data_IF_615424417930
#
_entry.id   IF_615424417930
#
_cell.length_a   1.000
_cell.length_b   1.000
_cell.length_c   1.000
_cell.angle_alpha   90.00
_cell.angle_beta   90.00
_cell.angle_gamma   90.00
#
_symmetry.space_group_name_H-M   'P 1'
#
loop_
_entity.id
_entity.type
_entity.pdbx_description
1 polymer ?
#
# COMPACT_ATOMS: atom_id res chain seq x y z
N UNK A 1 -25.39 -47.95 -17.07
CA UNK A 1 -23.72 -48.29 -17.59
C UNK A 1 -23.34 -49.34 -18.75
N UNK A 2 -23.52 -50.80 -18.16
CA UNK A 2 -23.36 -51.93 -19.23
C UNK A 2 -23.95 -51.92 -19.99
N UNK A 3 -25.64 -51.65 -20.24
CA UNK A 3 -26.47 -51.57 -21.15
C UNK A 3 -25.41 -50.43 -22.22
N UNK A 4 -25.58 -49.41 -22.26
CA UNK A 4 -25.16 -48.34 -23.18
C UNK A 4 -24.08 -48.80 -23.23
N UNK A 5 -22.56 -49.47 -22.82
CA UNK A 5 -21.43 -49.77 -23.60
C UNK A 5 -21.94 -50.92 -24.00
N UNK A 6 -22.62 -51.96 -24.34
CA UNK A 6 -23.17 -52.91 -25.25
C UNK A 6 -23.18 -52.51 -26.64
N UNK A 7 -24.18 -51.34 -26.24
CA UNK A 7 -25.00 -50.77 -27.91
C UNK A 7 -23.91 -49.52 -28.41
N UNK A 8 -22.85 -48.96 -27.23
CA UNK A 8 -21.79 -48.39 -28.15
C UNK A 8 -21.30 -49.36 -28.89
N UNK A 9 -20.24 -50.77 -28.14
CA UNK A 9 -19.14 -51.21 -29.18
C UNK A 9 -20.08 -51.56 -30.18
N UNK A 10 -21.35 -52.18 -30.32
CA UNK A 10 -22.04 -53.12 -31.34
C UNK A 10 -21.95 -51.84 -32.73
N UNK A 11 -22.75 -50.88 -32.28
CA UNK A 11 -22.87 -49.50 -33.22
C UNK A 11 -21.45 -49.05 -33.61
N UNK A 12 -20.12 -49.08 -32.91
CA UNK A 12 -19.24 -49.13 -33.61
C UNK A 12 -18.36 -49.57 -34.78
N UNK A 13 -18.83 -51.15 -34.43
CA UNK A 13 -18.23 -52.39 -35.03
C UNK A 13 -18.96 -51.85 -36.03
N UNK A 14 -20.26 -52.13 -36.21
CA UNK A 14 -21.25 -52.01 -37.15
C UNK A 14 -21.20 -50.79 -38.32
N UNK A 15 -21.13 -49.88 -38.16
CA UNK A 15 -20.80 -48.57 -38.83
C UNK A 15 -19.32 -48.13 -39.29
N UNK A 16 -18.60 -48.59 -38.15
CA UNK A 16 -16.97 -47.48 -38.52
C UNK A 16 -16.23 -48.39 -38.61
N UNK A 17 -15.77 -49.95 -38.79
CA UNK A 17 -15.02 -50.75 -38.48
C UNK A 17 -14.28 -50.64 -37.48
N UNK A 18 -13.84 -51.45 -36.76
CA UNK A 18 -12.91 -51.40 -35.97
C UNK A 18 -12.89 -52.99 -34.78
N UNK A 19 -12.29 -52.45 -34.08
CA UNK A 19 -11.59 -54.20 -32.90
C UNK A 19 -12.79 -54.03 -31.96
N UNK A 20 -13.17 -54.89 -30.76
CA UNK A 20 -13.91 -54.75 -29.90
C UNK A 20 -13.11 -54.46 -28.92
N UNK A 21 -11.72 -54.51 -28.61
CA UNK A 21 -10.71 -54.06 -27.40
C UNK A 21 -11.09 -52.36 -27.61
N UNK A 22 -10.82 -51.91 -28.81
CA UNK A 22 -10.40 -50.52 -29.21
C UNK A 22 -11.34 -49.71 -28.49
N UNK A 23 -12.84 -50.15 -29.14
CA UNK A 23 -14.28 -49.59 -28.68
C UNK A 23 -14.63 -49.62 -27.12
N UNK A 24 -13.90 -50.95 -26.47
CA UNK A 24 -14.36 -51.03 -25.42
C UNK A 24 -13.47 -50.34 -24.28
N UNK A 25 -12.33 -50.06 -24.81
CA UNK A 25 -11.12 -49.27 -24.49
C UNK A 25 -11.64 -47.46 -24.16
N UNK A 26 -12.17 -47.11 -25.51
CA UNK A 26 -12.69 -45.62 -25.59
C UNK A 26 -13.76 -45.71 -25.21
N UNK A 27 -14.69 -46.19 -24.81
CA UNK A 27 -15.83 -46.39 -23.70
C UNK A 27 -15.17 -45.94 -22.79
N UNK A 28 -14.40 -46.64 -21.85
CA UNK A 28 -14.16 -46.75 -20.85
C UNK A 28 -13.03 -45.83 -20.27
N UNK A 29 -12.43 -45.25 -21.30
CA UNK A 29 -11.80 -43.41 -21.14
C UNK A 29 -13.06 -42.40 -21.43
N UNK A 30 -13.88 -42.47 -22.22
CA UNK A 30 -14.76 -41.28 -22.21
C UNK A 30 -16.25 -41.85 -20.45
N UNK A 31 -16.07 -43.14 -20.08
CA UNK A 31 -16.45 -43.20 -18.54
C UNK A 31 -15.46 -42.27 -17.62
N UNK A 32 -14.05 -42.43 -17.66
CA UNK A 32 -13.27 -41.78 -16.56
C UNK A 32 -13.82 -39.89 -17.10
N UNK A 33 -13.11 -39.48 -17.97
CA UNK A 33 -13.75 -38.34 -18.15
C UNK A 33 -14.95 -37.46 -18.36
N UNK A 34 -15.99 -38.19 -18.41
CA UNK A 34 -17.28 -37.80 -17.45
C UNK A 34 -17.09 -37.49 -16.45
N UNK A 35 -16.24 -38.03 -15.64
CA UNK A 35 -16.28 -37.32 -13.73
C UNK A 35 -15.73 -36.35 -13.87
N UNK A 36 -14.85 -35.70 -14.52
CA UNK A 36 -14.57 -34.12 -14.85
C UNK A 36 -14.61 -33.52 -16.14
N UNK A 37 -15.20 -33.66 -16.81
CA UNK A 37 -16.32 -32.82 -17.71
C UNK A 37 -17.01 -31.73 -17.96
N UNK A 38 -16.92 -30.96 -17.79
CA UNK A 38 -17.02 -29.34 -17.83
C UNK A 38 -18.17 -29.19 -18.73
N UNK A 39 -19.65 -28.87 -18.80
CA UNK A 39 -20.48 -28.10 -19.67
C UNK A 39 -19.40 -27.05 -20.29
N UNK A 40 -19.60 -27.29 -21.76
CA UNK A 40 -19.07 -25.95 -22.49
C UNK A 40 -19.98 -24.92 -22.69
N UNK A 41 -21.37 -25.34 -22.94
CA UNK A 41 -22.15 -24.09 -22.86
C UNK A 41 -22.55 -23.15 -21.68
N UNK A 42 -21.84 -23.95 -20.48
CA UNK A 42 -21.40 -22.63 -19.33
C UNK A 42 -20.26 -22.34 -19.43
N UNK A 43 -19.03 -22.98 -20.17
CA UNK A 43 -17.98 -22.32 -19.89
C UNK A 43 -17.69 -21.19 -20.60
N UNK A 44 -18.28 -21.62 -22.11
CA UNK A 44 -17.67 -20.51 -23.00
C UNK A 44 -18.20 -19.18 -22.99
N UNK A 45 -19.81 -18.81 -22.51
CA UNK A 45 -20.19 -17.47 -21.35
C UNK A 45 -19.13 -16.75 -21.37
N UNK A 46 -18.77 -17.53 -19.82
CA UNK A 46 -17.82 -17.02 -18.91
C UNK A 46 -16.33 -16.98 -19.58
N UNK A 47 -15.64 -17.44 -20.11
CA UNK A 47 -14.16 -17.40 -21.47
C UNK A 47 -14.72 -16.21 -21.76
N UNK A 48 -15.86 -15.98 -22.44
CA UNK A 48 -16.02 -14.81 -23.35
C UNK A 48 -16.34 -12.95 -21.87
N UNK A 49 -16.81 -13.52 -20.88
CA UNK A 49 -16.96 -12.35 -20.52
C UNK A 49 -15.15 -12.15 -20.03
N UNK A 50 -14.26 -13.32 -19.64
CA UNK A 50 -13.07 -13.21 -18.90
C UNK A 50 -11.71 -12.83 -20.11
N UNK A 51 -12.48 -12.70 -21.45
CA UNK A 51 -11.62 -12.28 -22.78
C UNK A 51 -12.17 -10.67 -22.84
N UNK A 52 -13.20 -10.41 -22.89
CA UNK A 52 -13.36 -9.01 -23.15
C UNK A 52 -13.07 -7.97 -21.97
N UNK A 53 -13.06 -8.49 -20.89
CA UNK A 53 -12.39 -7.74 -19.58
C UNK A 53 -10.63 -7.52 -19.75
N UNK A 54 -10.09 -8.96 -20.04
CA UNK A 54 -8.76 -8.59 -20.41
C UNK A 54 -8.42 -8.00 -21.43
N UNK A 55 -9.10 -8.42 -22.48
CA UNK A 55 -9.07 -6.89 -24.04
C UNK A 55 -9.10 -5.73 -23.00
N UNK A 56 -10.32 -5.13 -22.51
CA UNK A 56 -10.36 -3.83 -21.89
C UNK A 56 -9.25 -3.33 -21.52
N UNK A 57 -8.63 -4.27 -20.22
CA UNK A 57 -7.51 -4.25 -19.87
C UNK A 57 -6.30 -3.77 -20.38
N UNK A 58 -6.33 -4.79 -21.29
CA UNK A 58 -4.66 -4.49 -22.72
C UNK A 58 -4.83 -3.04 -22.63
N UNK A 59 -5.98 -2.60 -23.64
CA UNK A 59 -5.87 -1.81 -24.45
C UNK A 59 -6.34 -0.35 -24.06
N UNK A 60 -7.44 -0.20 -23.18
CA UNK A 60 -8.08 0.64 -22.52
C UNK A 60 -7.61 0.59 -21.44
N UNK A 61 -6.30 0.72 -19.81
CA UNK A 61 -6.00 0.48 -18.69
C UNK A 61 -6.45 1.21 -17.94
N UNK A 62 -6.39 2.70 -18.39
CA UNK A 62 -6.61 4.06 -17.47
C UNK A 62 -8.32 3.68 -17.70
N UNK A 63 -9.35 3.75 -18.15
CA UNK A 63 -10.35 3.82 -18.12
C UNK A 63 -10.75 2.42 -17.16
N UNK A 64 -10.55 0.91 -17.46
CA UNK A 64 -10.79 -0.26 -17.05
C UNK A 64 -10.64 -0.22 -15.87
N UNK A 65 -9.45 0.72 -14.92
CA UNK A 65 -8.92 0.63 -13.76
C UNK A 65 -9.89 1.73 -12.95
N UNK A 66 -10.08 2.60 -13.89
CA UNK A 66 -11.29 3.74 -13.23
C UNK A 66 -12.28 3.48 -13.00
N UNK A 67 -12.97 2.69 -13.95
CA UNK A 67 -14.50 1.69 -13.98
C UNK A 67 -13.98 0.56 -12.63
N UNK A 68 -13.18 -0.01 -12.86
CA UNK A 68 -13.18 -0.73 -11.64
C UNK A 68 -13.37 -0.57 -10.29
N UNK A 69 -12.31 0.60 -9.75
CA UNK A 69 -12.83 1.27 -9.07
C UNK A 69 -13.53 1.96 -8.06
N UNK A 70 -14.62 2.64 -9.03
CA UNK A 70 -15.74 3.09 -9.00
C UNK A 70 -16.93 1.73 -8.99
N UNK A 71 -16.61 0.83 -9.53
CA UNK A 71 -17.43 -0.52 -8.81
C UNK A 71 -17.70 -0.46 -7.26
N UNK A 72 -16.26 -0.84 -7.02
CA UNK A 72 -16.11 -1.13 -5.53
C UNK A 72 -15.57 0.14 -4.81
N UNK A 73 -16.07 1.29 -5.24
CA UNK A 73 -15.66 2.32 -4.24
C UNK A 73 -15.91 2.49 -2.53
N UNK A 74 -16.21 1.74 -2.17
CA UNK A 74 -16.47 1.47 -0.82
C UNK A 74 -15.58 0.45 0.21
N UNK A 75 -14.93 -0.22 -0.75
CA UNK A 75 -14.32 -1.42 -0.56
C UNK A 75 -12.74 -1.07 -0.03
N UNK A 76 -12.26 -0.25 0.63
CA UNK A 76 -11.05 -0.28 1.03
C UNK A 76 -10.08 -1.43 0.67
N UNK A 77 -9.98 -2.35 0.92
CA UNK A 77 -9.37 -3.68 0.47
C UNK A 77 -9.04 -4.02 -0.61
N UNK A 78 -10.18 -3.83 -1.64
CA UNK A 78 -10.28 -4.26 -2.83
C UNK A 78 -9.10 -2.61 -3.25
N UNK A 79 -9.74 -1.66 -3.53
CA UNK A 79 -9.13 -0.14 -3.75
C UNK A 79 -7.56 0.01 -3.45
N UNK A 80 -6.81 -0.73 -1.92
CA UNK A 80 -5.44 -1.29 -2.17
C UNK A 80 -4.65 -1.64 -3.37
N UNK A 81 -5.64 -2.65 -3.62
CA UNK A 81 -5.03 -4.03 -4.79
C UNK A 81 -5.34 -2.97 -6.26
N UNK A 82 -6.22 -2.29 -6.40
CA UNK A 82 -6.23 -1.88 -7.87
C UNK A 82 -5.16 -0.75 -7.98
N UNK A 83 -5.36 -0.11 -6.75
CA UNK A 83 -4.12 1.25 -6.78
C UNK A 83 -2.44 0.79 -6.81
N UNK A 84 -2.38 -0.38 -6.04
CA UNK A 84 -1.26 -1.34 -6.42
C UNK A 84 -0.89 -1.65 -7.88
N UNK A 85 -2.37 -2.27 -8.43
CA UNK A 85 -2.12 -2.62 -10.08
C UNK A 85 -1.71 -1.65 -11.04
N UNK A 86 -2.56 -0.25 -10.10
CA UNK A 86 -2.60 0.58 -11.61
C UNK A 86 -0.98 1.32 -11.33
N UNK A 87 -0.60 1.47 -10.22
CA UNK A 87 0.78 1.67 -10.27
C UNK A 87 2.10 0.75 -10.65
N UNK A 88 1.59 -0.83 -11.04
CA UNK A 88 2.40 -1.73 -11.38
C UNK A 88 2.15 -1.44 -12.71
N UNK A 89 1.14 -0.78 -13.72
CA UNK A 89 1.04 -0.59 -14.92
C UNK A 89 1.35 1.08 -15.66
N UNK A 90 1.98 1.18 -13.95
CA UNK A 90 2.72 2.98 -14.64
C UNK A 90 1.19 3.97 -14.80
N UNK A 91 0.19 3.86 -14.26
CA UNK A 91 -1.16 4.86 -13.86
C UNK A 91 -0.58 5.53 -12.89
N UNK A 92 -0.78 6.45 -12.78
CA UNK A 92 -0.38 7.30 -11.30
C UNK A 92 -1.79 7.68 -10.78
N UNK A 93 -1.62 7.16 -9.29
CA UNK A 93 -3.11 7.93 -8.66
C UNK A 93 -2.38 9.19 -7.75
N UNK A 94 -3.89 10.24 -8.35
CA UNK A 94 -3.95 11.60 -7.82
C UNK A 94 -4.22 11.59 -6.46
N UNK A 95 -3.81 12.42 -5.57
CA UNK A 95 -4.62 12.62 -4.35
C UNK A 95 -5.83 13.20 -4.43
N UNK A 96 -6.32 13.25 -3.35
CA UNK A 96 -7.80 14.10 -3.70
C UNK A 96 -7.79 15.22 -4.02
N UNK A 97 -8.59 16.14 -4.60
CA UNK A 97 -8.17 17.66 -4.19
C UNK A 97 -10.05 18.25 -4.36
N UNK A 98 -10.31 19.24 -3.25
CA UNK A 98 -11.27 20.23 -3.62
C UNK A 98 -12.13 20.56 -4.92
N UNK A 99 -10.91 20.56 -5.44
CA UNK A 99 -11.39 21.84 -7.30
C UNK A 99 -10.57 20.70 -7.97
N UNK A 100 -10.27 19.60 -8.22
CA UNK A 100 -10.23 18.91 -9.61
C UNK A 100 -10.61 17.18 -9.43
N UNK A 101 -10.80 16.66 -7.71
CA UNK A 101 -11.77 15.85 -7.78
C UNK A 101 -12.98 15.87 -7.99
N UNK A 102 -13.39 14.86 -8.66
CA UNK A 102 -14.76 14.37 -8.82
C UNK A 102 -15.57 13.60 -7.44
N UNK A 103 -17.08 13.50 -7.61
CA UNK A 103 -17.51 12.38 -6.35
C UNK A 103 -16.61 11.03 -6.45
N UNK A 104 -16.82 10.40 -7.52
CA UNK A 104 -15.88 9.25 -8.04
C UNK A 104 -14.79 9.60 -8.98
N UNK A 105 -14.04 8.33 -8.61
CA UNK A 105 -12.93 7.97 -9.46
C UNK A 105 -12.89 8.39 -11.08
N UNK A 106 -11.79 9.66 -11.54
CA UNK A 106 -11.57 10.01 -12.94
C UNK A 106 -10.30 9.80 -13.58
N UNK A 107 -9.86 9.44 -14.51
CA UNK A 107 -9.17 9.44 -15.79
C UNK A 107 -9.00 11.09 -15.73
N UNK A 108 -7.79 11.44 -15.78
CA UNK A 108 -7.12 12.65 -16.43
C UNK A 108 -6.18 12.59 -17.51
N UNK A 109 -5.64 13.60 -18.04
CA UNK A 109 -4.65 13.28 -19.14
C UNK A 109 -3.31 12.96 -18.41
N UNK A 110 -2.43 12.16 -19.41
CA UNK A 110 -1.50 11.20 -19.01
C UNK A 110 -1.67 10.33 -18.32
N UNK A 111 -2.12 8.99 -18.37
CA UNK A 111 -1.95 7.80 -17.49
C UNK A 111 -2.41 8.31 -15.76
N UNK A 112 -3.03 9.07 -15.32
CA UNK A 112 -3.69 9.65 -14.09
C UNK A 112 -5.36 9.65 -13.80
N UNK A 113 -5.10 8.99 -12.70
CA UNK A 113 -6.48 8.97 -12.17
C UNK A 113 -6.25 9.56 -10.83
N UNK A 114 -7.41 10.28 -11.01
CA UNK A 114 -7.50 11.65 -9.68
C UNK A 114 -8.66 10.67 -8.64
N UNK A 115 -8.42 10.87 -7.70
CA UNK A 115 -8.72 9.89 -6.38
C UNK A 115 -10.21 11.12 -6.31
N UNK A 116 -11.03 9.65 -5.87
CA UNK A 116 -12.77 10.59 -5.86
C UNK A 116 -13.38 10.49 -4.45
N UNK A 117 -13.38 11.96 -3.99
CA UNK A 117 -13.86 11.86 -3.06
C UNK A 117 -14.82 11.26 -2.25
N UNK A 118 -15.71 10.47 -2.79
CA UNK A 118 -16.19 9.28 -2.07
C UNK A 118 -15.81 8.06 -1.53
N UNK A 119 -14.65 7.65 -2.42
CA UNK A 119 -13.80 6.94 -1.60
C UNK A 119 -13.50 6.74 -0.10
N UNK A 120 -13.02 8.03 0.18
CA UNK A 120 -12.78 8.66 1.50
C UNK A 120 -13.47 7.94 2.80
N UNK A 121 -13.21 7.48 3.80
CA UNK A 121 -13.06 7.47 4.41
C UNK A 121 -14.22 7.89 5.22
N UNK A 122 -15.49 7.70 6.17
CA UNK A 122 -16.58 8.34 6.78
C UNK A 122 -16.96 9.61 5.87
N UNK A 123 -16.99 9.35 4.78
CA UNK A 123 -17.61 10.69 3.65
C UNK A 123 -18.35 10.18 2.84
N UNK A 124 -19.75 10.36 2.65
CA UNK A 124 -20.92 9.84 1.88
C UNK A 124 -20.76 10.46 0.64
N UNK A 125 -21.07 9.89 -0.05
CA UNK A 125 -21.63 9.43 -1.55
C UNK A 125 -22.25 11.04 -2.04
N UNK A 126 -23.48 11.09 -1.14
CA UNK A 126 -24.18 12.02 -1.69
C UNK A 126 -24.03 13.57 -1.22
N UNK A 127 -22.81 13.68 -0.08
CA UNK A 127 -22.34 14.99 0.27
C UNK A 127 -21.30 15.50 -0.57
N UNK A 128 -20.30 14.71 -1.62
CA UNK A 128 -19.42 14.81 -2.29
C UNK A 128 -19.67 15.21 -3.52
N UNK A 129 -20.99 14.50 -4.03
CA UNK A 129 -21.72 14.56 -5.34
C UNK A 129 -22.17 16.43 -5.49
N UNK A 130 -22.93 16.34 -3.84
CA UNK A 130 -23.33 18.04 -3.82
C UNK A 130 -22.33 19.16 -3.65
N UNK A 131 -20.81 18.80 -3.13
CA UNK A 131 -19.88 19.52 -3.31
C UNK A 131 -20.13 19.49 -4.84
N UNK A 132 -19.70 18.49 -5.79
CA UNK A 132 -19.17 18.48 -6.67
C UNK A 132 -19.99 19.46 -7.54
N UNK A 133 -21.59 19.00 -7.71
CA UNK A 133 -22.43 20.32 -8.31
C UNK A 133 -22.57 21.95 -8.03
N UNK A 134 -22.19 21.82 -7.06
CA UNK A 134 -21.78 23.42 -6.00
C UNK A 134 -20.55 23.81 -6.92
N UNK A 135 -19.62 23.02 -6.99
CA UNK A 135 -18.25 23.59 -7.90
C UNK A 135 -19.11 23.68 -9.53
N UNK A 136 -19.54 22.72 -9.95
CA UNK A 136 -20.16 23.16 -11.26
C UNK A 136 -20.98 24.51 -11.50
N UNK A 137 -21.93 25.00 -10.91
CA UNK A 137 -22.85 25.88 -11.02
C UNK A 137 -22.09 27.59 -10.56
N UNK A 138 -20.84 26.92 -9.50
CA UNK A 138 -20.60 28.37 -8.89
C UNK A 138 -19.28 28.74 -9.02
N UNK A 139 -18.59 27.91 -10.09
CA UNK A 139 -17.18 27.80 -10.24
C UNK A 139 -15.77 27.32 -8.65
N UNK A 140 -14.50 26.95 -9.37
CA UNK A 140 -13.92 26.18 -8.25
C UNK A 140 -13.63 27.06 -7.42
N UNK A 141 -13.22 26.42 -6.01
CA UNK A 141 -13.52 27.17 -4.97
C UNK A 141 -11.48 28.13 -4.47
N UNK A 142 -11.94 29.25 -4.35
CA UNK A 142 -10.79 30.42 -4.30
C UNK A 142 -10.15 30.66 -2.67
N UNK A 143 -10.80 29.78 -1.95
CA UNK A 143 -10.29 29.74 -0.53
C UNK A 143 -11.07 29.03 0.42
N UNK A 144 -10.39 28.95 1.57
CA UNK A 144 -11.29 28.16 2.21
C UNK A 144 -12.71 28.43 3.14
N UNK A 145 -12.83 30.22 3.09
CA UNK A 145 -13.90 30.99 3.70
C UNK A 145 -14.89 30.62 2.41
N UNK A 146 -14.50 30.69 1.39
CA UNK A 146 -15.57 30.95 0.19
C UNK A 146 -16.26 29.20 0.27
N UNK A 147 -15.38 27.82 0.61
CA UNK A 147 -15.51 26.78 0.64
C UNK A 147 -16.89 26.51 1.52
N UNK A 148 -16.60 26.78 2.82
CA UNK A 148 -17.23 26.37 4.05
C UNK A 148 -18.85 27.45 4.05
N UNK A 149 -18.86 28.97 3.35
CA UNK A 149 -19.80 29.37 3.25
C UNK A 149 -20.61 29.02 1.72
N UNK A 150 -19.84 28.33 0.88
CA UNK A 150 -20.45 27.87 -0.23
C UNK A 150 -21.50 26.56 0.34
N UNK A 151 -20.96 25.56 0.95
CA UNK A 151 -20.99 24.06 1.55
C UNK A 151 -21.85 24.46 2.92
N UNK A 152 -22.29 25.58 3.65
CA UNK A 152 -22.67 25.48 4.06
C UNK A 152 -24.00 25.09 4.98
N UNK A 153 -24.04 24.13 6.06
CA UNK A 153 -24.38 23.16 6.60
C UNK A 153 -24.59 21.61 5.73
N UNK A 154 -23.54 21.27 4.56
CA UNK A 154 -23.52 19.99 3.78
C UNK A 154 -22.79 19.72 4.32
N UNK A 155 -22.00 19.67 5.14
CA UNK A 155 -20.57 18.64 5.26
C UNK A 155 -20.38 18.97 7.09
N UNK A 156 -20.80 17.29 7.79
CA UNK A 156 -20.51 17.19 8.86
C UNK A 156 -19.08 17.43 9.60
N UNK A 157 -18.60 17.34 10.75
CA UNK A 157 -17.56 17.25 11.43
C UNK A 157 -16.50 16.22 10.82
N UNK A 158 -17.22 15.06 10.64
CA UNK A 158 -16.52 13.79 10.31
C UNK A 158 -15.93 13.84 9.16
N UNK A 159 -16.72 14.50 7.84
CA UNK A 159 -17.05 14.61 6.27
C UNK A 159 -15.24 15.80 6.19
N UNK A 160 -15.28 16.56 7.17
CA UNK A 160 -14.67 17.67 7.34
C UNK A 160 -13.04 17.36 7.53
N UNK A 161 -13.06 16.70 8.74
CA UNK A 161 -11.89 15.75 9.16
C UNK A 161 -11.05 15.14 8.12
N UNK A 162 -12.00 13.78 7.84
CA UNK A 162 -11.61 13.16 6.37
C UNK A 162 -10.78 13.80 5.16
N UNK A 163 -11.53 15.14 4.64
CA UNK A 163 -11.21 15.95 3.28
C UNK A 163 -9.89 16.87 4.11
N UNK A 164 -9.69 17.07 5.07
CA UNK A 164 -8.30 17.48 6.10
C UNK A 164 -7.21 16.38 5.86
N UNK A 165 -7.48 15.77 5.94
CA UNK A 165 -6.93 14.63 6.39
C UNK A 165 -6.28 13.47 5.14
N UNK A 166 -7.18 13.41 4.34
CA UNK A 166 -6.82 13.61 2.95
C UNK A 166 -6.00 14.03 2.24
N UNK A 167 -5.37 15.33 2.80
CA UNK A 167 -5.15 16.31 1.88
C UNK A 167 -5.92 17.09 0.85
N UNK A 168 -7.53 16.72 1.08
CA UNK A 168 -8.13 17.73 -0.11
C UNK A 168 -7.96 19.03 -0.70
N UNK A 169 -8.08 19.52 1.10
CA UNK A 169 -7.89 21.19 1.22
C UNK A 169 -6.05 21.57 0.67
N UNK A 170 -5.13 20.99 0.52
CA UNK A 170 -4.15 21.56 0.66
C UNK A 170 -3.81 22.32 -0.60
N UNK A 171 -4.61 22.93 -1.58
CA UNK A 171 -4.56 23.68 -2.43
C UNK A 171 -5.38 24.89 -2.31
N UNK A 172 -6.08 25.01 -0.96
CA UNK A 172 -7.15 26.14 -0.51
C UNK A 172 -6.07 26.78 0.88
N UNK A 173 -5.55 25.32 1.40
CA UNK A 173 -4.56 26.04 2.60
C UNK A 173 -3.88 24.57 3.18
N UNK A 174 -2.28 25.21 2.79
CA UNK A 174 -1.49 23.84 2.65
C UNK A 174 -1.28 23.51 4.72
N UNK A 175 -1.45 24.28 5.83
CA UNK A 175 -0.93 24.08 6.98
C UNK A 175 -2.58 22.83 7.68
N UNK A 176 -1.95 21.51 7.44
CA UNK A 176 -3.14 20.63 7.72
C UNK A 176 -3.63 20.62 9.23
N UNK A 177 -2.54 20.54 9.89
CA UNK A 177 -2.43 20.68 11.57
C UNK A 177 -3.47 21.70 12.02
N UNK A 178 -3.17 22.99 11.51
CA UNK A 178 -3.64 24.27 11.76
C UNK A 178 -5.46 24.27 11.61
N UNK A 179 -5.97 23.12 10.65
CA UNK A 179 -7.24 23.27 10.21
C UNK A 179 -7.66 22.09 11.01
N UNK A 180 -6.94 20.70 11.25
CA UNK A 180 -7.36 20.06 12.36
C UNK A 180 -7.61 20.39 13.77
N UNK A 181 -7.40 21.33 14.10
CA UNK A 181 -7.41 21.91 15.46
C UNK A 181 -7.74 23.04 15.52
N UNK A 182 -7.84 23.41 14.55
CA UNK A 182 -9.64 25.02 14.36
C UNK A 182 -10.63 24.18 13.65
N UNK A 183 -11.12 22.98 13.65
CA UNK A 183 -12.43 22.26 13.02
C UNK A 183 -13.70 22.95 13.29
N UNK A 184 -13.47 23.12 14.84
CA UNK A 184 -14.50 23.53 15.90
C UNK A 184 -15.10 24.57 15.15
N UNK A 185 -13.99 26.01 14.87
CA UNK A 185 -14.16 27.01 14.65
C UNK A 185 -14.48 27.15 12.82
N UNK A 186 -14.35 26.03 12.40
CA UNK A 186 -14.77 26.31 11.15
C UNK A 186 -16.15 25.69 10.25
N UNK A 187 -16.40 24.82 11.52
CA UNK A 187 -18.57 24.08 11.69
C UNK A 187 -19.05 25.38 12.15
N UNK A 188 -18.29 26.11 13.37
CA UNK A 188 -19.16 27.71 13.35
C UNK A 188 -19.61 28.69 12.59
N UNK A 189 -18.06 28.75 11.78
CA UNK A 189 -18.14 29.68 10.50
C UNK A 189 -18.74 29.10 9.31
N UNK A 190 -18.82 28.14 9.36
CA UNK A 190 -19.42 26.98 8.07
C UNK A 190 -21.25 27.72 8.25
N UNK A 191 -21.91 27.71 9.40
CA UNK A 191 -23.16 27.81 9.87
C UNK A 191 -23.59 29.06 10.14
N UNK A 192 -22.37 30.07 10.15
CA UNK A 192 -22.91 31.51 9.91
C UNK A 192 -22.97 32.07 8.53
N UNK A 193 -24.49 32.72 8.71
CA UNK A 193 -25.02 33.53 7.64
C UNK A 193 -24.29 34.45 6.96
N UNK A 194 -23.90 34.18 5.66
CA UNK A 194 -22.99 35.25 4.72
C UNK A 194 -24.31 36.49 5.35
N UNK A 195 -24.07 37.26 5.17
CA UNK A 195 -24.92 38.58 5.32
C UNK A 195 -25.26 39.15 3.94
N UNK A 196 -26.52 38.51 3.41
CA UNK A 196 -27.09 38.91 2.18
C UNK A 196 -27.66 39.98 2.36
N UNK A 197 -27.98 41.30 2.36
CA UNK A 197 -29.19 42.26 2.51
C UNK A 197 -28.99 43.01 3.72
N UNK A 198 -28.20 43.14 4.54
CA UNK A 198 -28.03 44.33 5.64
C UNK A 198 -27.54 45.25 4.97
N UNK A 199 -28.40 46.65 5.13
CA UNK A 199 -28.02 47.75 5.04
C UNK A 199 -26.69 48.38 5.90
N UNK A 200 -26.25 47.97 6.63
CA UNK A 200 -25.41 47.86 7.36
C UNK A 200 -24.09 46.95 7.41
N UNK A 201 -22.69 47.61 6.85
CA UNK A 201 -21.92 46.47 6.65
C UNK A 201 -21.55 45.83 8.22
N UNK A 202 -22.01 44.50 7.96
CA UNK A 202 -21.13 43.48 8.91
C UNK A 202 -20.35 43.45 9.04
N UNK A 203 -19.06 43.51 10.06
CA UNK A 203 -18.14 43.64 9.53
C UNK A 203 -17.68 41.64 8.70
N UNK A 204 -17.16 41.88 8.00
CA UNK A 204 -16.62 40.29 7.81
C UNK A 204 -15.77 39.53 8.54
N UNK A 205 -16.61 38.47 9.49
CA UNK A 205 -15.60 37.85 11.04
C UNK A 205 -14.38 37.48 10.08
N UNK A 206 -13.27 37.82 9.77
CA UNK A 206 -12.23 36.78 9.37
C UNK A 206 -11.71 35.53 9.96
N UNK A 207 -11.79 33.99 8.99
CA UNK A 207 -11.39 33.08 9.83
C UNK A 207 -10.46 33.08 10.62
N UNK A 208 -10.29 32.85 11.78
CA UNK A 208 -8.81 32.99 12.87
C UNK A 208 -8.67 31.66 13.43
N UNK A 209 -8.04 31.24 12.77
CA UNK A 209 -7.48 29.98 12.68
C UNK A 209 -6.38 29.95 14.00
N UNK A 210 -6.48 28.65 14.75
CA UNK A 210 -5.24 28.53 15.50
C UNK A 210 -4.19 27.95 14.84
N UNK A 211 -2.81 28.61 14.96
CA UNK A 211 -1.72 27.97 14.92
C UNK A 211 -1.42 26.81 15.48
N UNK A 212 -1.27 25.64 14.88
CA UNK A 212 -0.36 24.39 15.42
C UNK A 212 0.58 23.74 14.79
N UNK A 213 1.81 23.39 15.89
CA UNK A 213 2.60 22.90 15.03
C UNK A 213 2.76 22.12 13.58
N UNK A 214 3.42 22.24 12.66
CA UNK A 214 2.94 21.04 11.45
C UNK A 214 3.40 19.89 11.78
N UNK A 215 2.44 18.68 11.25
CA UNK A 215 2.67 17.30 11.10
C UNK A 215 4.22 17.11 10.90
N UNK A 216 4.52 16.32 11.33
CA UNK A 216 5.61 15.28 10.97
C UNK A 216 4.98 14.39 9.59
N UNK A 217 6.15 13.65 8.78
CA UNK A 217 6.28 13.34 7.80
C UNK A 217 5.33 11.81 7.90
N UNK A 218 5.92 11.50 8.97
CA UNK A 218 5.39 10.21 9.62
C UNK A 218 3.76 10.35 9.98
N UNK A 219 3.69 11.64 10.75
CA UNK A 219 2.07 11.88 11.47
C UNK A 219 1.17 12.30 10.27
N UNK A 220 2.08 12.63 9.11
CA UNK A 220 1.06 12.97 8.03
C UNK A 220 0.47 11.76 7.39
N UNK A 221 1.27 11.12 7.13
CA UNK A 221 1.17 9.79 6.55
C UNK A 221 0.18 8.74 7.04
N UNK A 222 0.40 8.94 8.75
CA UNK A 222 -0.80 7.62 9.20
C UNK A 222 -1.91 8.62 9.04
N UNK A 223 -2.30 10.06 9.15
CA UNK A 223 -3.21 11.00 8.73
C UNK A 223 -4.02 10.39 7.34
N UNK A 224 -3.06 10.24 6.71
CA UNK A 224 -3.49 9.84 5.03
C UNK A 224 -4.42 8.33 5.37
N UNK A 225 -3.07 7.68 5.99
CA UNK A 225 -3.86 5.92 5.67
C UNK A 225 -4.89 6.25 6.64
N UNK A 226 -5.67 6.99 7.62
CA UNK A 226 -7.05 6.93 8.26
C UNK A 226 -8.15 7.05 7.62
N UNK A 227 -7.43 8.28 6.50
CA UNK A 227 -8.57 8.76 5.29
C UNK A 227 -8.93 7.80 4.48
N UNK A 228 -7.63 7.21 3.89
CA UNK A 228 -7.82 6.64 2.64
C UNK A 228 -8.29 5.05 2.53
N UNK A 229 -7.81 4.49 4.38
CA UNK A 229 -7.68 3.01 5.00
C UNK A 229 -6.11 2.61 4.13
N UNK A 230 -5.29 3.20 3.66
CA UNK A 230 -4.35 2.47 3.00
C UNK A 230 -3.16 4.01 2.41
N UNK A 231 -1.41 3.41 2.29
CA UNK A 231 -0.78 4.62 1.97
C UNK A 231 -1.25 4.63 0.33
N UNK A 232 -1.65 6.08 0.07
CA UNK A 232 -1.46 6.28 -1.32
C UNK A 232 -0.30 7.12 -1.94
N UNK A 233 0.09 7.54 -1.26
CA UNK A 233 1.42 8.41 -2.13
C UNK A 233 2.71 7.89 -1.46
N UNK A 234 2.95 7.42 -0.60
CA UNK A 234 3.93 6.79 -0.10
C UNK A 234 3.94 6.22 1.67
N UNK A 235 4.32 4.79 1.35
CA UNK A 235 4.75 4.25 2.31
C UNK A 235 6.13 4.66 3.26
N UNK A 236 5.61 4.86 4.59
CA UNK A 236 6.57 5.22 5.96
C UNK A 236 8.05 4.28 5.71
N UNK A 237 8.15 3.39 5.19
CA UNK A 237 9.69 2.52 4.57
C UNK A 237 9.48 2.79 3.38
N UNK A 238 9.33 3.32 2.96
CA UNK A 238 9.94 3.56 1.25
C UNK A 238 11.50 4.25 1.68
N UNK A 239 11.22 5.31 1.66
CA UNK A 239 12.53 6.30 2.30
C UNK A 239 13.71 5.26 2.82
N UNK A 240 13.44 4.62 4.09
CA UNK A 240 13.74 3.70 4.29
C UNK A 240 14.18 2.23 3.87
N UNK A 241 13.65 1.81 3.04
CA UNK A 241 14.35 0.91 2.00
C UNK A 241 15.07 0.87 1.31
N UNK A 242 14.61 2.65 0.43
CA UNK A 242 15.48 3.04 -0.51
C UNK A 242 16.88 3.04 0.02
N UNK A 243 16.99 3.61 1.28
CA UNK A 243 18.42 3.56 1.55
C UNK A 243 18.95 2.04 2.63
N UNK A 244 18.29 1.09 2.57
CA UNK A 244 18.90 -0.28 2.85
C UNK A 244 18.65 -1.61 2.09
N UNK A 245 19.11 -1.73 1.33
CA UNK A 245 19.50 -2.58 0.14
C UNK A 245 19.21 -4.05 0.74
N UNK A 246 20.17 -4.32 1.98
CA UNK A 246 20.33 -5.16 2.54
C UNK A 246 19.28 -5.90 3.23
N UNK A 247 17.96 -5.34 3.24
CA UNK A 247 16.51 -4.99 3.45
C UNK A 247 15.76 -6.10 2.58
N UNK A 248 15.14 -7.58 2.06
CA UNK A 248 14.77 -8.17 1.49
C UNK A 248 13.47 -7.80 1.33
N UNK A 249 13.06 -7.17 0.41
CA UNK A 249 11.95 -6.92 -0.42
C UNK A 249 10.11 -7.56 -0.49
N UNK A 250 9.23 -7.70 -0.12
CA UNK A 250 7.99 -8.36 -0.20
C UNK A 250 8.28 -8.87 -2.05
N UNK A 251 8.92 -8.32 -2.65
CA UNK A 251 8.03 -8.42 -4.23
C UNK A 251 9.74 -9.06 -4.94
N UNK A 252 10.65 -8.79 -4.34
CA UNK A 252 12.02 -9.39 -4.31
C UNK A 252 12.15 -10.89 -4.35
N UNK A 253 11.50 -11.84 -5.11
CA UNK A 253 10.86 -13.06 -5.15
C UNK A 253 12.52 -13.83 -5.20
N UNK A 254 13.58 -13.19 -6.36
CA UNK A 254 14.50 -14.01 -6.64
C UNK A 254 15.58 -13.94 -5.40
N UNK A 255 15.58 -12.64 -4.63
CA UNK A 255 16.61 -12.65 -3.46
C UNK A 255 15.97 -13.47 -2.25
N UNK A 256 14.76 -13.70 -2.35
CA UNK A 256 14.01 -14.31 -1.23
C UNK A 256 14.20 -15.76 -1.72
N UNK A 257 13.84 -16.06 -3.06
CA UNK A 257 13.94 -17.64 -3.28
C UNK A 257 16.04 -18.00 -3.01
N UNK A 258 17.20 -17.33 -3.22
CA UNK A 258 18.09 -17.39 -3.13
C UNK A 258 18.54 -17.67 -1.41
N UNK A 259 18.23 -16.87 -0.90
CA UNK A 259 18.17 -17.22 0.80
C UNK A 259 17.56 -18.23 1.37
N UNK A 260 16.60 -18.68 1.03
CA UNK A 260 15.69 -19.75 1.40
C UNK A 260 15.89 -21.21 1.09
N UNK A 261 16.49 -21.45 -0.77
CA UNK A 261 17.62 -22.62 -1.12
C UNK A 261 18.93 -22.73 -0.26
N UNK A 262 19.65 -21.19 0.46
CA UNK A 262 20.96 -21.47 1.25
C UNK A 262 20.58 -21.70 2.75
N UNK A 263 19.40 -21.94 2.64
CA UNK A 263 19.02 -22.32 4.58
C UNK A 263 19.75 -20.75 4.88
N UNK A 264 19.72 -19.89 4.44
CA UNK A 264 20.26 -18.35 5.38
C UNK A 264 19.14 -17.92 5.98
N UNK A 265 19.02 -16.66 6.94
CA UNK A 265 17.68 -16.26 7.39
C UNK A 265 18.55 -14.78 6.28
N UNK A 266 17.46 -13.53 6.42
CA UNK A 266 17.63 -12.48 5.99
C UNK A 266 16.61 -11.54 6.64
N UNK A 267 17.13 -10.20 6.67
CA UNK A 267 16.44 -9.19 7.18
C UNK A 267 14.97 -8.83 6.21
N UNK A 268 13.68 -8.50 6.84
CA UNK A 268 12.28 -7.75 5.88
C UNK A 268 11.99 -6.75 7.16
N UNK A 269 11.59 -5.77 6.86
CA UNK A 269 11.18 -4.74 7.42
C UNK A 269 9.68 -4.50 6.97
N UNK A 270 8.78 -3.79 7.76
CA UNK A 270 7.68 -4.15 7.47
C UNK A 270 6.51 -3.26 8.45
N UNK A 271 5.44 -2.65 8.25
CA UNK A 271 4.89 -2.04 9.35
C UNK A 271 3.41 -2.45 9.65
N UNK A 272 3.26 -3.02 10.54
CA UNK A 272 2.29 -4.63 11.62
C UNK A 272 0.74 -3.88 10.76
N UNK A 273 0.16 -4.52 9.89
CA UNK A 273 -1.18 -4.20 9.39
C UNK A 273 -2.19 -5.05 10.32
N UNK A 274 -2.23 -6.45 10.40
CA UNK A 274 -2.88 -7.13 11.46
C UNK A 274 -2.20 -8.23 12.16
N UNK A 275 -2.75 -8.64 13.45
CA UNK A 275 -2.08 -9.36 14.40
C UNK A 275 -3.44 -10.84 14.50
N UNK A 276 -2.80 -11.88 14.22
CA UNK A 276 -3.88 -13.11 14.56
C UNK A 276 -3.57 -14.14 15.20
N UNK A 277 -4.09 -14.29 16.75
CA UNK A 277 -3.21 -15.04 17.57
C UNK A 277 -3.81 -16.43 17.48
N UNK A 278 -3.17 -17.43 17.34
CA UNK A 278 -4.20 -18.55 17.67
C UNK A 278 -3.13 -19.54 18.20
N UNK A 279 -3.91 -21.08 18.62
CA UNK A 279 -3.67 -21.41 19.91
C UNK A 279 -3.23 -23.28 18.79
N UNK A 280 -1.97 -23.58 18.47
CA UNK A 280 -1.77 -24.67 18.06
C UNK A 280 -2.35 -26.26 18.64
N UNK A 281 -2.39 -26.84 18.45
CA UNK A 281 -2.99 -28.75 18.28
C UNK A 281 -2.36 -29.02 19.83
N UNK A 282 -0.86 -28.49 20.19
CA UNK A 282 -0.37 -28.86 21.30
C UNK A 282 -0.29 -27.88 22.23
N UNK A 283 -1.33 -26.99 22.13
CA UNK A 283 -1.41 -25.30 23.54
C UNK A 283 -0.48 -25.03 23.20
N UNK A 284 0.40 -24.82 22.62
CA UNK A 284 1.37 -23.46 22.73
C UNK A 284 0.82 -22.18 21.87
N UNK A 285 0.87 -21.04 21.46
CA UNK A 285 0.40 -20.10 21.23
C UNK A 285 1.25 -19.47 19.96
N UNK A 286 0.66 -18.96 19.11
CA UNK A 286 1.66 -18.15 18.07
C UNK A 286 0.42 -17.45 17.62
N UNK A 287 1.10 -16.25 16.45
CA UNK A 287 1.04 -15.77 15.60
C UNK A 287 0.51 -15.54 14.23
N UNK A 288 0.06 -15.06 13.40
CA UNK A 288 0.13 -14.89 11.90
C UNK A 288 0.07 -12.98 11.77
N UNK A 289 1.14 -12.18 11.59
CA UNK A 289 1.70 -11.03 11.88
C UNK A 289 1.53 -10.68 10.07
N UNK A 290 0.74 -9.64 9.73
CA UNK A 290 0.32 -9.12 8.54
C UNK A 290 1.16 -7.74 8.39
N UNK A 291 2.44 -7.98 7.50
CA UNK A 291 3.02 -6.53 7.50
C UNK A 291 2.62 -6.09 6.09
N UNK A 292 3.32 -4.50 6.03
CA UNK A 292 3.63 -4.24 4.43
C UNK A 292 4.89 -3.38 4.56
N UNK A 293 5.43 -3.57 3.61
CA UNK A 293 6.78 -2.69 3.11
C UNK A 293 6.44 -1.64 2.31
N UNK A 294 5.21 -0.96 1.93
CA UNK A 294 4.78 -0.12 0.68
C UNK A 294 4.97 -0.27 -0.62
N UNK A 295 5.24 -2.05 -0.89
CA UNK A 295 5.48 -2.41 -2.67
C UNK A 295 4.30 -3.89 -2.33
N UNK A 296 4.52 -4.65 -0.92
CA UNK A 296 3.23 -5.41 -0.84
C UNK A 296 3.13 -5.32 0.88
N UNK A 297 1.97 -6.55 0.40
CA UNK A 297 1.87 -7.53 2.02
C UNK A 297 2.43 -8.65 2.04
N UNK A 298 3.22 -9.01 3.46
CA UNK A 298 3.48 -10.34 3.14
C UNK A 298 3.15 -11.21 4.78
N UNK A 299 3.04 -12.11 4.83
CA UNK A 299 2.74 -12.62 6.38
C UNK A 299 3.68 -13.30 6.82
N UNK A 300 3.92 -13.50 8.02
CA UNK A 300 5.05 -13.68 9.12
C UNK A 300 4.49 -14.67 9.86
N UNK A 301 4.82 -15.54 10.75
CA UNK A 301 4.35 -16.26 11.38
C UNK A 301 5.70 -16.25 12.95
N UNK A 302 4.48 -15.54 13.56
CA UNK A 302 5.16 -15.48 15.24
C UNK A 302 4.89 -16.85 16.47
N UNK A 303 6.31 -17.67 16.61
CA UNK A 303 6.29 -18.71 17.82
C UNK A 303 5.95 -18.03 19.25
N UNK A 304 5.52 -18.92 20.02
CA UNK A 304 5.04 -18.63 21.62
C UNK A 304 6.31 -17.81 22.20
N UNK A 305 7.21 -18.24 21.84
CA UNK A 305 8.53 -17.37 22.90
C UNK A 305 8.58 -16.07 21.98
N UNK A 306 8.69 -15.63 21.02
CA UNK A 306 8.69 -14.52 20.67
C UNK A 306 7.53 -13.66 20.82
N UNK A 307 6.26 -14.40 20.55
CA UNK A 307 5.23 -13.65 20.52
C UNK A 307 5.37 -13.04 22.32
N UNK A 308 5.25 -13.86 23.29
CA UNK A 308 5.18 -13.64 24.78
C UNK A 308 6.11 -12.26 24.63
N UNK A 309 6.76 -12.48 24.35
CA UNK A 309 8.64 -11.51 24.17
C UNK A 309 8.10 -9.95 24.12
N UNK A 310 7.91 -9.78 22.51
CA UNK A 310 7.60 -8.48 21.86
C UNK A 310 6.37 -8.01 21.48
N UNK A 311 5.61 -8.71 22.07
CA UNK A 311 3.76 -8.40 22.57
C UNK A 311 3.44 -7.18 22.36
N UNK A 312 4.03 -6.09 22.72
CA UNK A 312 3.78 -4.53 22.71
C UNK A 312 4.31 -3.88 21.51
N UNK A 313 5.38 -4.57 20.55
CA UNK A 313 5.87 -4.30 19.36
C UNK A 313 4.66 -4.46 18.52
N UNK A 314 3.58 -5.45 18.69
CA UNK A 314 2.85 -5.88 17.99
C UNK A 314 1.80 -5.26 17.67
N UNK A 315 1.86 -3.90 17.60
CA UNK A 315 0.34 -3.19 17.42
C UNK A 315 0.58 -2.30 16.14
N UNK A 316 -0.78 -2.56 15.46
CA UNK A 316 -1.08 -2.13 13.73
C UNK A 316 -0.61 -0.19 13.64
N UNK A 317 -0.07 -0.53 13.02
CA UNK A 317 0.96 0.97 13.06
C UNK A 317 2.14 1.26 13.07
N UNK A 318 2.94 0.21 13.84
CA UNK A 318 4.13 -0.33 14.50
C UNK A 318 5.56 -0.29 13.00
N UNK A 319 6.39 0.23 12.92
CA UNK A 319 7.45 -0.16 12.01
C UNK A 319 8.17 -0.97 13.07
N UNK A 320 8.58 -2.47 12.13
CA UNK A 320 9.58 -3.32 12.82
C UNK A 320 10.28 -3.88 11.68
N UNK A 321 11.50 -4.20 12.26
CA UNK A 321 12.76 -4.83 11.82
C UNK A 321 12.87 -6.25 12.08
N UNK A 322 12.89 -7.57 10.78
CA UNK A 322 12.53 -8.63 11.37
C UNK A 322 13.99 -9.80 10.90
N UNK A 323 13.97 -10.13 11.56
CA UNK A 323 15.15 -11.65 11.28
C UNK A 323 14.20 -12.97 10.39
N UNK A 324 14.28 -12.82 9.41
CA UNK A 324 13.21 -14.06 8.55
C UNK A 324 13.93 -15.33 8.35
N UNK A 325 13.57 -16.37 8.87
CA UNK A 325 14.09 -17.83 7.48
C UNK A 325 12.98 -18.18 7.33
N UNK A 326 12.53 -18.57 5.75
CA UNK A 326 11.93 -18.63 4.58
C UNK A 326 11.99 -20.12 5.02
N UNK A 327 10.72 -20.85 4.78
CA UNK A 327 10.60 -22.44 4.57
C UNK A 327 9.86 -22.83 3.43
N UNK A 328 10.20 -23.68 2.10
CA UNK A 328 9.23 -24.04 1.11
C UNK A 328 8.36 -25.10 2.13
N UNK A 329 7.02 -25.08 1.61
CA UNK A 329 5.94 -26.21 2.54
C UNK A 329 5.06 -26.06 1.16
N UNK A 330 4.71 -27.44 0.39
CA UNK A 330 3.70 -27.47 -0.56
C UNK A 330 3.66 -26.53 -1.67
N UNK A 331 4.46 -26.34 -1.78
CA UNK A 331 4.50 -24.50 -3.18
C UNK A 331 4.32 -23.62 -2.47
N UNK A 332 4.10 -23.18 -1.40
CA UNK A 332 4.37 -21.71 -0.56
C UNK A 332 5.48 -21.31 -0.05
N UNK A 333 6.08 -20.24 0.10
CA UNK A 333 6.86 -19.71 1.24
C UNK A 333 6.53 -18.99 2.02
N UNK A 334 6.85 -19.50 3.36
CA UNK A 334 6.44 -19.80 4.80
C UNK A 334 7.53 -18.86 5.32
N UNK A 335 7.28 -17.45 5.90
CA UNK A 335 8.33 -17.32 6.58
C UNK A 335 8.43 -16.92 7.96
N UNK A 336 9.20 -17.45 8.19
CA UNK A 336 9.34 -17.89 10.19
C UNK A 336 9.91 -16.42 10.50
N UNK A 337 9.82 -15.58 11.31
CA UNK A 337 10.71 -14.91 12.36
C UNK A 337 11.14 -15.36 13.54
N UNK A 338 12.81 -15.07 13.63
CA UNK A 338 13.70 -15.63 14.02
C UNK A 338 14.06 -14.00 15.11
N UNK A 339 13.44 -13.19 14.89
CA UNK A 339 13.99 -12.03 15.84
C UNK A 339 13.30 -10.84 15.51
N UNK A 340 12.97 -9.83 16.65
CA UNK A 340 12.25 -8.88 16.16
C UNK A 340 12.97 -7.68 16.73
N UNK A 341 12.96 -6.57 15.99
CA UNK A 341 13.37 -5.22 17.12
C UNK A 341 12.32 -4.21 16.42
N UNK A 342 12.13 -3.24 17.18
CA UNK A 342 11.35 -2.27 16.69
C UNK A 342 11.84 -1.08 15.85
N UNK A 343 11.41 -0.35 14.64
CA UNK A 343 12.27 0.39 13.72
C UNK A 343 11.60 1.47 14.15
N UNK A 344 12.75 2.36 14.74
CA UNK A 344 12.30 3.86 14.92
C UNK A 344 12.61 4.39 13.15
N UNK A 345 12.28 5.64 12.83
CA UNK A 345 12.32 6.26 11.33
C UNK A 345 13.46 7.79 12.50
N UNK A 346 14.38 7.73 12.75
CA UNK A 346 14.85 9.24 12.96
C UNK A 346 14.45 9.96 11.63
N UNK A 347 14.68 11.08 12.05
CA UNK A 347 14.35 12.41 11.72
C UNK A 347 15.23 12.61 9.99
N UNK A 348 16.50 11.99 10.57
CA UNK A 348 17.83 11.60 9.11
C UNK A 348 18.58 10.24 10.01
N UNK A 349 18.28 9.31 8.72
CA UNK A 349 19.65 8.25 8.79
C UNK A 349 19.79 8.55 7.33
N UNK A 350 21.48 8.12 7.28
CA UNK A 350 22.12 8.42 6.14
C UNK A 350 22.86 7.01 6.14
N UNK A 351 22.67 6.66 4.97
CA UNK A 351 23.11 5.05 4.59
C UNK A 351 24.31 5.44 3.72
N UNK A 352 25.64 4.51 4.55
CA UNK A 352 27.15 4.79 3.69
C UNK A 352 27.12 3.37 3.49
N UNK A 353 27.48 3.52 1.89
CA UNK A 353 27.76 1.75 1.40
C UNK A 353 29.04 1.94 1.31
N UNK A 354 29.35 0.69 1.51
CA UNK A 354 31.39 0.04 1.86
C UNK A 354 31.68 -1.08 1.01
N UNK A 355 32.53 -1.22 0.08
CA UNK A 355 32.62 -1.84 -0.83
C UNK A 355 33.96 -2.88 -0.01
N UNK A 356 35.12 -2.31 0.64
CA UNK A 356 36.20 -3.08 1.21
C UNK A 356 36.29 -2.84 2.25
N UNK A 357 36.79 -3.97 3.25
CA UNK A 357 37.24 -3.72 5.08
C UNK A 357 38.15 -2.56 5.39
N UNK A 358 38.73 -1.83 4.36
CA UNK A 358 39.77 -0.97 4.80
C UNK A 358 39.19 0.53 4.73
N UNK A 359 37.95 0.49 3.81
CA UNK A 359 37.23 1.96 4.40
C UNK A 359 36.42 1.66 5.57
N UNK A 360 36.36 0.88 6.47
CA UNK A 360 35.93 0.96 7.68
C UNK A 360 36.33 2.03 8.70
N UNK A 361 38.00 2.68 8.70
CA UNK A 361 38.99 2.94 9.28
C UNK A 361 38.80 4.51 8.71
N UNK A 362 38.29 4.90 7.37
CA UNK A 362 38.18 5.68 6.92
C UNK A 362 36.68 6.75 7.28
N UNK A 363 35.52 5.56 7.52
CA UNK A 363 34.85 5.94 8.37
C UNK A 363 34.74 6.58 9.31
N UNK A 364 35.61 5.54 10.17
CA UNK A 364 35.80 5.84 12.06
C UNK A 364 35.94 7.37 11.43
N UNK A 365 37.41 7.43 10.90
CA UNK A 365 38.13 9.01 10.80
C UNK A 365 37.08 10.35 10.09
N UNK A 366 36.25 9.74 9.07
CA UNK A 366 35.32 10.87 8.80
C UNK A 366 34.56 11.17 10.01
N UNK A 367 33.62 10.26 10.55
CA UNK A 367 32.62 10.03 11.63
C UNK A 367 33.12 10.87 12.52
N UNK A 368 34.22 11.02 13.09
CA UNK A 368 35.22 12.01 14.56
C UNK A 368 34.93 13.05 14.01
N UNK A 369 35.37 13.99 12.67
CA UNK A 369 35.38 14.69 11.84
C UNK A 369 34.14 15.67 11.88
N UNK A 370 33.19 15.37 11.79
CA UNK A 370 31.77 15.61 12.05
C UNK A 370 30.72 15.86 13.48
N UNK A 371 31.54 15.01 14.42
CA UNK A 371 31.09 15.24 15.56
C UNK A 371 29.34 14.43 16.18
N UNK A 372 29.32 14.82 17.59
CA UNK A 372 28.07 14.30 18.31
C UNK A 372 26.68 15.01 17.27
N UNK A 373 25.89 14.37 16.61
CA UNK A 373 24.76 15.08 15.87
C UNK A 373 23.55 13.89 16.07
N UNK A 374 22.14 14.56 15.01
CA UNK A 374 20.79 13.47 15.11
C UNK A 374 20.95 12.67 14.04
N UNK A 375 21.69 12.88 13.15
CA UNK A 375 21.38 12.23 11.69
C UNK A 375 22.37 10.55 12.54
N UNK A 376 21.40 9.59 12.86
CA UNK A 376 21.83 8.08 12.49
C UNK A 376 22.07 7.71 11.49
N UNK A 377 23.92 6.51 11.49
CA UNK A 377 24.27 6.65 10.26
C UNK A 377 24.45 4.76 10.35
N UNK A 378 24.13 4.30 9.22
CA UNK A 378 23.98 3.43 9.08
C UNK A 378 25.29 3.00 8.01
N UNK A 379 25.67 1.63 8.26
CA UNK A 379 26.65 1.49 7.18
C UNK A 379 26.16 -0.32 6.47
N UNK A 380 26.42 -0.13 5.11
CA UNK A 380 26.25 -1.49 4.39
C UNK A 380 27.46 -2.37 3.70
N UNK A 381 28.23 -2.78 4.42
CA UNK A 381 30.01 -3.52 3.89
C UNK A 381 29.04 -4.83 2.98
N UNK A 382 29.35 -4.46 1.86
CA UNK A 382 29.43 -5.49 0.76
C UNK A 382 30.63 -6.69 0.55
N UNK A 383 30.59 -7.59 1.48
CA UNK A 383 32.16 -8.53 1.62
C UNK A 383 31.64 -10.01 -0.31
N UNK A 384 33.08 -9.52 -0.74
CA UNK A 384 33.07 -10.35 -1.49
C UNK A 384 32.60 -11.79 -1.57
N UNK A 385 31.74 -12.33 -2.13
CA UNK A 385 31.38 -13.89 -2.44
C UNK A 385 30.55 -14.00 -0.87
N UNK A 386 30.31 -13.54 0.07
CA UNK A 386 29.36 -13.77 1.23
C UNK A 386 28.22 -13.10 1.75
N UNK A 387 28.18 -11.86 0.66
CA UNK A 387 26.60 -11.30 0.75
C UNK A 387 27.15 -9.68 1.94
N UNK A 388 25.74 -9.41 2.37
CA UNK A 388 26.29 -7.67 2.55
C UNK A 388 25.67 -7.73 4.31
N UNK A 389 26.80 -7.20 4.66
CA UNK A 389 26.49 -7.06 6.21
C UNK A 389 26.02 -5.59 6.54
N UNK A 390 24.77 -5.48 7.37
CA UNK A 390 24.62 -4.15 7.57
C UNK A 390 24.68 -3.58 9.26
N UNK A 391 24.97 -2.80 9.84
CA UNK A 391 24.39 -2.24 10.70
C UNK A 391 24.01 -0.60 11.18
N UNK A 392 23.51 -0.32 12.08
CA UNK A 392 23.42 1.29 12.75
C UNK A 392 23.96 1.35 13.79
N UNK A 393 24.65 2.74 13.84
CA UNK A 393 25.75 3.03 14.72
C UNK A 393 24.70 3.34 15.77
N UNK A 394 25.07 3.51 17.34
CA UNK A 394 24.01 3.69 18.32
C UNK A 394 23.84 4.93 18.29
N UNK A 395 25.52 5.48 18.27
CA UNK A 395 25.51 7.42 18.20
C UNK A 395 25.44 7.99 16.67
N UNK A 396 24.42 8.99 16.85
CA UNK A 396 23.95 10.07 15.86
C UNK A 396 25.12 10.86 15.74
N UNK A 397 25.27 11.58 14.33
CA UNK A 397 26.55 12.62 14.19
C UNK A 397 25.84 13.53 13.45
N UNK A 398 26.75 15.06 13.66
CA UNK A 398 26.24 16.18 12.73
C UNK A 398 26.45 16.31 11.12
N UNK A 399 25.77 15.31 10.41
CA UNK A 399 26.08 15.04 8.65
C UNK A 399 25.22 16.39 8.32
N UNK A 400 26.20 17.31 7.81
CA UNK A 400 25.28 17.87 6.48
C UNK A 400 24.63 17.52 5.60
N UNK A 401 24.48 18.25 4.38
CA UNK A 401 24.17 17.92 2.94
C UNK A 401 26.13 17.45 1.86
N UNK A 402 26.78 18.63 2.76
CA UNK A 402 28.40 18.65 2.27
C UNK A 402 28.71 17.80 2.66
N UNK A 403 29.27 17.10 3.98
CA UNK A 403 29.30 15.90 4.18
C UNK A 403 29.26 14.88 3.77
N UNK A 404 27.80 14.64 3.20
CA UNK A 404 27.10 13.38 2.92
C UNK A 404 27.57 13.16 1.06
N UNK A 405 27.75 14.56 0.36
CA UNK A 405 28.63 14.46 -1.21
C UNK A 405 30.30 14.65 -0.46
N UNK A 406 30.80 14.73 -0.08
CA UNK A 406 31.83 14.55 0.38
C UNK A 406 32.51 12.73 0.84
N UNK A 407 31.76 11.98 1.29
CA UNK A 407 31.68 10.93 1.39
C UNK A 407 31.47 10.13 -0.35
N UNK A 408 30.80 10.75 -0.88
CA UNK A 408 30.39 9.79 -1.99
C UNK A 408 31.36 10.26 -2.94
N UNK A 409 31.85 11.28 -2.80
CA UNK A 409 33.23 11.69 -3.68
C UNK A 409 34.64 10.95 -3.33
N UNK A 410 34.70 10.99 -2.09
CA UNK A 410 35.76 9.81 -1.56
C UNK A 410 35.25 8.30 -2.00
N UNK A 411 34.52 7.66 -2.57
CA UNK A 411 33.81 6.60 -2.97
C UNK A 411 33.97 6.19 -4.73
N UNK A 412 33.67 7.22 -5.19
CA UNK A 412 33.31 7.28 -6.59
C UNK A 412 34.95 6.99 -7.23
N UNK A 413 35.88 7.77 -6.48
CA UNK A 413 37.22 7.86 -7.35
C UNK A 413 38.08 6.46 -6.49
N UNK A 414 37.55 5.35 -5.76
CA UNK A 414 38.53 4.26 -5.52
C UNK A 414 37.24 3.10 -5.58
#
# INVERSE_FOLDING_TARGET
MNTQRHTFIDRVLQKQGGSREIASHFFDQIAKFAGYAFPKAHAVPYALISYQTAYLKANYPEVFMESLMNCDIHNTDKLRLFVSEAKRMGIQIAPACVNDSHALFKGEDKKVIRYGLAALKNVGTQAMENLQKERELNGPFSSLENLLHRLSCTLNKKQLEALITAGALDGLFPHRSTLMHSIDRLLKFSAQPVAADTLFPTEISSLCLQSSPAWGNFETLEYERQAFGFYLNSHPLTLFLQNSPDVVRSQDMEKMSLYIRKNQSFRMCGMVMAVKEKVSKGGKKYAFITLSDGEGNYEITLFSDLLTKYRDLLTPGQALDLKIAGRLEEQAVRLITQDIAALSFPDEVWACFIKSSNSIDLLEEFLKTAGPGNVQVRFVISIQDKGTVSGTLPKGFNLTAQHKESWKSLWEDN
#
